data_IF_045887648830
#
_entry.id   IF_045887648830
#
_cell.length_a   1.000
_cell.length_b   1.000
_cell.length_c   1.000
_cell.angle_alpha   90.00
_cell.angle_beta   90.00
_cell.angle_gamma   90.00
#
_symmetry.space_group_name_H-M   'P 1'
#
loop_
_entity.id
_entity.type
_entity.pdbx_description
1 polymer ?
#
# COMPACT_ATOMS: atom_id res chain seq x y z
N UNK A 1 12.04 -17.21 10.11
CA UNK A 1 11.18 -16.66 10.30
C UNK A 1 11.03 -15.18 9.70
N UNK A 2 9.50 -14.91 9.02
CA UNK A 2 9.54 -13.18 8.84
C UNK A 2 9.05 -12.65 10.07
N UNK A 3 9.64 -11.38 9.98
CA UNK A 3 9.22 -10.29 10.50
C UNK A 3 8.17 -9.51 9.88
N UNK A 4 7.32 -9.26 11.06
CA UNK A 4 6.06 -8.69 9.99
C UNK A 4 5.20 -7.58 11.17
N UNK A 5 5.15 -6.56 11.33
CA UNK A 5 4.81 -5.29 11.29
C UNK A 5 3.70 -5.07 10.67
N UNK A 6 2.45 -4.44 11.24
CA UNK A 6 1.13 -4.01 10.46
C UNK A 6 1.32 -2.37 10.95
N UNK A 7 1.20 -1.59 9.47
CA UNK A 7 0.87 -0.34 9.37
C UNK A 7 -0.43 -0.05 9.72
N UNK A 8 -0.65 1.22 10.54
CA UNK A 8 -2.40 1.50 11.60
C UNK A 8 -2.46 2.68 9.71
N UNK A 9 -2.65 1.86 8.74
CA UNK A 9 -2.60 2.63 7.83
C UNK A 9 -4.59 3.10 7.48
N UNK A 10 -5.42 2.70 7.96
CA UNK A 10 -6.55 3.16 7.57
C UNK A 10 -6.68 3.36 6.44
N UNK A 11 -7.82 3.53 5.37
CA UNK A 11 -7.87 3.61 3.85
C UNK A 11 -7.17 3.80 3.14
N UNK A 12 -6.32 3.44 2.01
CA UNK A 12 -5.89 4.15 0.81
C UNK A 12 -6.22 4.98 0.31
N UNK A 13 -7.63 4.89 0.46
CA UNK A 13 -8.28 6.65 -0.07
C UNK A 13 -8.95 6.23 -2.04
N UNK A 14 -8.33 4.59 -2.23
CA UNK A 14 -8.54 4.41 -3.49
C UNK A 14 -10.22 3.78 -3.82
N UNK A 15 -10.53 2.76 -3.13
CA UNK A 15 -12.08 2.11 -3.34
C UNK A 15 -12.51 1.58 -4.30
N UNK A 16 -11.03 1.27 -5.73
CA UNK A 16 -11.78 0.87 -7.14
C UNK A 16 -11.61 2.01 -7.68
N UNK A 17 -12.46 2.47 -8.42
CA UNK A 17 -12.81 3.60 -9.40
C UNK A 17 -12.70 4.84 -8.58
N UNK A 18 -13.20 4.77 -7.42
CA UNK A 18 -13.23 6.15 -7.06
C UNK A 18 -12.36 7.33 -6.95
N UNK A 19 -10.64 6.54 -6.15
CA UNK A 19 -9.72 7.47 -6.68
C UNK A 19 -9.50 8.04 -7.93
N UNK A 20 -9.77 7.36 -9.08
CA UNK A 20 -9.57 7.81 -10.32
C UNK A 20 -10.98 8.88 -11.21
N UNK A 21 -11.85 8.68 -10.20
CA UNK A 21 -12.68 9.91 -10.15
C UNK A 21 -12.34 11.41 -10.24
N UNK A 22 -12.56 12.62 -11.41
CA UNK A 22 -12.04 13.16 -11.22
C UNK A 22 -12.38 14.29 -9.78
N UNK A 23 -13.78 14.07 -9.93
CA UNK A 23 -14.13 15.11 -8.10
C UNK A 23 -13.85 14.31 -7.14
N UNK A 24 -13.72 13.34 -7.11
CA UNK A 24 -12.84 12.42 -6.02
C UNK A 24 -10.86 12.17 -5.62
N UNK A 25 -10.24 12.63 -6.63
CA UNK A 25 -9.06 12.69 -6.46
C UNK A 25 -8.54 12.78 -5.59
N UNK A 26 -8.75 14.37 -5.58
CA UNK A 26 -7.92 14.70 -4.45
C UNK A 26 -8.46 14.76 -2.66
N UNK A 27 -9.50 14.20 -2.89
CA UNK A 27 -10.27 13.75 -1.51
C UNK A 27 -9.67 11.99 -1.44
N UNK A 28 -9.35 11.51 -2.14
CA UNK A 28 -8.62 10.21 -2.11
C UNK A 28 -7.14 10.34 -1.79
N UNK A 29 -6.34 11.28 -2.44
CA UNK A 29 -4.97 11.58 -2.56
C UNK A 29 -5.06 12.04 -0.59
N UNK A 30 -5.87 12.85 -0.64
CA UNK A 30 -6.12 13.35 1.38
C UNK A 30 -5.90 12.24 2.48
N UNK A 31 -7.02 10.60 1.76
CA UNK A 31 -6.81 10.08 2.75
C UNK A 31 -5.87 9.46 2.98
N UNK A 32 -5.07 9.05 1.59
CA UNK A 32 -3.70 8.17 1.50
C UNK A 32 -2.71 8.96 2.26
N UNK A 33 -3.03 10.50 2.31
CA UNK A 33 -1.50 11.19 3.31
C UNK A 33 -2.14 11.23 4.32
N UNK A 34 -3.02 10.73 5.11
CA UNK A 34 -2.97 10.47 6.66
C UNK A 34 -2.08 9.88 7.01
N UNK A 35 -2.26 8.49 7.05
CA UNK A 35 -1.45 7.85 7.46
C UNK A 35 -0.69 6.83 6.57
N UNK A 36 -1.33 5.93 5.41
CA UNK A 36 -0.77 4.84 4.73
C UNK A 36 0.95 5.66 4.06
N UNK A 37 0.80 7.10 3.47
CA UNK A 37 1.58 7.68 2.60
C UNK A 37 3.00 7.68 3.40
N UNK A 38 2.39 8.48 4.39
CA UNK A 38 3.94 8.57 5.50
C UNK A 38 4.88 7.45 6.15
N UNK A 39 3.77 6.44 5.98
CA UNK A 39 4.16 5.20 6.17
C UNK A 39 5.16 4.57 5.77
N UNK A 40 4.38 4.39 4.24
CA UNK A 40 5.46 3.64 3.09
C UNK A 40 6.73 4.46 2.81
N UNK A 41 6.75 5.93 2.89
CA UNK A 41 7.69 6.92 2.37
C UNK A 41 8.80 6.79 3.93
N UNK A 42 8.58 6.31 5.44
CA UNK A 42 9.55 6.01 6.19
C UNK A 42 9.87 4.93 6.25
N UNK A 43 9.54 3.47 5.44
CA UNK A 43 10.06 2.58 5.80
C UNK A 43 11.36 2.08 5.48
N UNK A 44 12.00 1.12 5.98
CA UNK A 44 13.66 1.05 6.04
C UNK A 44 13.47 0.28 4.34
N UNK A 45 14.75 0.90 3.46
CA UNK A 45 15.60 0.56 2.03
C UNK A 45 15.02 -1.20 1.85
N UNK A 46 14.91 -2.34 3.02
CA UNK A 46 14.88 -3.73 2.65
C UNK A 46 13.46 -4.11 2.89
N UNK A 47 12.82 -3.47 3.55
CA UNK A 47 10.91 -3.61 3.89
C UNK A 47 10.36 -3.72 2.76
N UNK A 48 9.75 -5.02 2.77
CA UNK A 48 9.04 -5.36 1.83
C UNK A 48 7.97 -5.16 2.01
N UNK A 49 7.00 -4.20 1.23
CA UNK A 49 5.37 -3.80 1.34
C UNK A 49 4.24 -4.52 1.12
N UNK A 50 3.71 -5.31 2.43
CA UNK A 50 2.60 -5.78 1.14
C UNK A 50 1.52 -5.69 1.84
N UNK A 51 0.65 -5.63 0.67
CA UNK A 51 -0.81 -5.08 0.48
C UNK A 51 -1.92 -6.36 -0.32
N UNK A 52 -2.76 -6.87 0.58
CA UNK A 52 -3.83 -8.04 -0.10
C UNK A 52 -4.84 -7.01 -1.34
N UNK A 53 -5.10 -6.09 -1.53
CA UNK A 53 -6.24 -5.45 -1.87
C UNK A 53 -5.25 -4.74 -3.35
N UNK A 54 -5.95 -4.71 -4.59
CA UNK A 54 -5.12 -4.60 -5.93
C UNK A 54 -5.33 -3.00 -5.72
N UNK A 55 -6.54 -1.85 -5.36
CA UNK A 55 -6.68 -1.06 -5.05
C UNK A 55 -5.42 -0.03 -4.18
N UNK A 56 -5.47 -0.71 -3.00
CA UNK A 56 -4.75 -0.15 -2.19
C UNK A 56 -3.07 -0.15 -2.77
N UNK A 57 -2.66 -1.50 -3.72
CA UNK A 57 -1.33 -1.72 -4.18
C UNK A 57 -1.07 -0.41 -5.26
N UNK A 58 -2.15 -0.43 -6.32
CA UNK A 58 -2.05 0.88 -7.21
C UNK A 58 -2.07 2.22 -5.92
N UNK A 59 -2.37 2.12 -5.26
CA UNK A 59 -2.32 4.07 -4.48
C UNK A 59 -0.79 4.05 -3.89
N UNK A 60 -0.42 2.67 -3.49
CA UNK A 60 0.83 2.80 -3.28
C UNK A 60 1.90 2.82 -4.11
N UNK A 61 1.72 2.20 -5.22
CA UNK A 61 2.60 2.59 -6.10
C UNK A 61 2.57 4.08 -6.61
N UNK A 62 1.21 4.59 -6.89
CA UNK A 62 1.15 6.22 -7.72
C UNK A 62 1.73 7.02 -6.46
N UNK A 63 1.40 6.95 -5.09
CA UNK A 63 1.76 8.07 -4.27
C UNK A 63 2.79 7.69 -3.15
N UNK A 64 3.03 7.00 -3.15
CA UNK A 64 3.94 6.29 -2.29
C UNK A 64 5.10 5.75 -3.32
N UNK A 65 5.48 5.41 -4.15
CA UNK A 65 6.46 5.59 -5.52
C UNK A 65 6.95 3.68 -4.91
N UNK A 66 6.09 2.71 -4.83
CA UNK A 66 6.78 1.46 -4.08
C UNK A 66 6.04 0.40 -4.44
N UNK A 67 6.54 -0.59 -5.07
CA UNK A 67 5.50 -1.80 -5.53
C UNK A 67 4.98 -2.29 -4.47
N UNK A 68 4.03 -2.36 -3.83
CA UNK A 68 3.63 -3.28 -3.08
C UNK A 68 2.92 -4.65 -3.35
N UNK A 69 3.21 -6.22 -2.95
CA UNK A 69 2.89 -6.82 -3.94
C UNK A 69 1.68 -7.76 -2.65
N UNK A 70 1.27 -8.73 -2.99
CA UNK A 70 0.55 -9.63 -2.35
C UNK A 70 1.16 -11.01 -1.17
N UNK A 71 1.05 -10.93 -0.04
CA UNK A 71 1.06 -11.49 0.85
C UNK A 71 1.96 -12.88 0.34
N UNK A 72 0.78 -13.56 -0.57
CA UNK A 72 1.50 -15.22 -0.78
C UNK A 72 2.08 -14.87 -1.86
N UNK A 73 2.30 -13.68 -2.99
CA UNK A 73 3.59 -13.30 -3.14
C UNK A 73 4.77 -13.22 -2.73
N UNK A 74 4.96 -12.54 -1.42
CA UNK A 74 5.71 -12.52 -0.36
C UNK A 74 6.81 -13.55 0.14
N UNK A 75 5.94 -14.95 0.48
CA UNK A 75 5.88 -15.77 0.95
C UNK A 75 6.38 -16.40 -0.05
N UNK A 76 6.03 -16.61 -1.48
CA UNK A 76 6.36 -17.96 -2.31
C UNK A 76 7.64 -17.15 -2.82
N UNK A 77 8.13 -16.12 -2.52
CA UNK A 77 9.71 -15.65 -2.83
C UNK A 77 10.30 -15.53 -2.14
N UNK A 78 10.48 -15.75 -0.76
CA UNK A 78 10.79 -16.30 0.73
C UNK A 78 11.01 -17.56 0.74
N UNK A 79 10.59 -18.50 0.14
CA UNK A 79 10.33 -20.14 -0.72
C UNK A 79 10.08 -20.69 1.16
N UNK A 80 9.15 -21.97 0.61
CA UNK A 80 8.67 -22.76 1.64
C UNK A 80 6.85 -22.16 2.43
N UNK A 81 6.07 -22.10 1.58
CA UNK A 81 4.88 -22.79 2.12
C UNK A 81 4.81 -24.33 1.95
#
# INVERSE_FOLDING_TARGET
NLEVSEIPSGCCGMAGSFGYEKRHYDISKTISEDRLMPAIRGKAADTTVVACGFSCRHQIADFGGTEAVHWVEALRAKGRV
#
